data_IF_343285272135
#
_entry.id   IF_343285272135
#
_cell.length_a   1.000
_cell.length_b   1.000
_cell.length_c   1.000
_cell.angle_alpha   90.00
_cell.angle_beta   90.00
_cell.angle_gamma   90.00
#
_symmetry.space_group_name_H-M   'P 1'
#
loop_
_entity.id
_entity.type
_entity.pdbx_description
1 polymer ?
#
# COMPACT_ATOMS: atom_id res chain seq x y z
N UNK A 1 -9.90 4.51 -4.26
CA UNK A 1 -9.81 4.16 -4.36
C UNK A 1 -9.09 3.37 -5.29
N UNK A 2 -7.64 2.64 -5.69
CA UNK A 2 -7.50 1.97 -6.42
C UNK A 2 -7.50 0.67 -6.67
N UNK A 3 -7.80 0.21 -8.21
CA UNK A 3 -8.28 -1.15 -8.63
C UNK A 3 -6.92 -1.75 -9.17
N UNK A 4 -6.84 -2.84 -9.76
CA UNK A 4 -5.72 -3.39 -10.29
C UNK A 4 -6.51 -4.65 -10.66
N UNK A 5 -5.74 -5.20 -12.00
CA UNK A 5 -6.36 -6.20 -12.56
C UNK A 5 -4.86 -7.26 -12.54
N UNK A 6 -4.60 -8.43 -11.21
CA UNK A 6 -3.20 -9.16 -11.32
C UNK A 6 -3.79 -10.21 -11.67
N UNK A 7 -2.76 -10.79 -12.70
CA UNK A 7 -2.83 -12.21 -13.06
C UNK A 7 -1.77 -12.80 -11.94
N UNK A 8 -2.07 -14.16 -11.91
CA UNK A 8 -0.94 -14.99 -10.85
C UNK A 8 -1.76 -16.48 -11.52
N UNK A 9 -0.20 -17.30 -11.86
CA UNK A 9 -0.26 -18.66 -12.02
C UNK A 9 -1.15 -19.21 -10.77
N UNK A 10 -2.14 -20.29 -10.81
CA UNK A 10 -2.35 -20.98 -9.88
C UNK A 10 -2.31 -22.52 -10.56
N UNK A 11 -3.14 -23.63 -9.82
CA UNK A 11 -2.62 -24.87 -10.28
C UNK A 11 -4.60 -25.49 -9.92
N UNK A 12 -4.99 -26.09 -11.26
CA UNK A 12 -6.52 -26.68 -11.29
C UNK A 12 -6.43 -27.78 -10.45
N UNK A 13 -7.56 -28.50 -10.58
CA UNK A 13 -7.84 -29.67 -9.86
C UNK A 13 -6.82 -30.95 -9.90
N UNK A 14 -6.87 -30.85 -11.64
CA UNK A 14 -5.36 -31.69 -12.06
C UNK A 14 -3.95 -31.31 -11.96
N UNK A 15 -3.58 -30.50 -10.83
CA UNK A 15 -2.34 -29.48 -10.84
C UNK A 15 -1.55 -29.35 -12.53
N UNK A 16 -2.21 -28.77 -13.06
CA UNK A 16 -2.30 -28.33 -14.65
C UNK A 16 -1.40 -26.95 -14.00
N UNK A 17 -1.00 -26.06 -14.57
CA UNK A 17 -0.77 -24.38 -14.64
C UNK A 17 -1.67 -23.60 -14.92
N UNK A 18 -2.86 -22.52 -14.44
CA UNK A 18 -3.51 -21.94 -15.16
C UNK A 18 -3.05 -20.56 -14.55
N UNK A 19 -3.41 -19.63 -15.64
CA UNK A 19 -3.46 -18.19 -15.48
C UNK A 19 -4.88 -17.63 -14.86
N UNK A 20 -4.60 -17.08 -13.65
CA UNK A 20 -5.75 -16.73 -13.11
C UNK A 20 -5.70 -14.92 -12.99
N UNK A 21 -6.85 -14.02 -13.62
CA UNK A 21 -6.63 -12.63 -13.44
C UNK A 21 -7.62 -12.46 -12.14
N UNK A 22 -7.37 -11.67 -11.38
CA UNK A 22 -8.28 -11.09 -10.37
C UNK A 22 -8.39 -9.45 -10.51
N UNK A 23 -9.66 -8.67 -10.38
CA UNK A 23 -9.79 -7.58 -9.67
C UNK A 23 -9.57 -7.31 -8.45
N UNK A 24 -8.67 -6.60 -7.94
CA UNK A 24 -8.06 -6.57 -6.53
C UNK A 24 -8.42 -4.68 -6.53
N UNK A 25 -9.24 -3.91 -5.56
CA UNK A 25 -9.48 -3.42 -4.78
C UNK A 25 -9.03 -2.67 -3.74
N UNK A 26 -8.73 -1.50 -3.92
CA UNK A 26 -7.91 -1.03 -2.46
C UNK A 26 -8.68 0.29 -1.99
N UNK A 27 -8.67 0.30 -0.63
CA UNK A 27 -9.95 1.76 -0.08
C UNK A 27 -9.08 2.42 1.24
N UNK A 28 -8.31 3.18 0.73
CA UNK A 28 -7.61 4.02 2.22
C UNK A 28 -8.98 4.56 3.19
N UNK A 29 -9.36 4.53 3.89
CA UNK A 29 -10.42 4.71 4.86
C UNK A 29 -9.61 4.48 6.52
N UNK A 30 -10.75 5.17 7.53
CA UNK A 30 -10.49 5.46 8.72
C UNK A 30 -11.05 3.58 9.43
N UNK A 31 -10.96 2.61 8.55
CA UNK A 31 -11.49 1.12 9.50
C UNK A 31 -9.89 0.55 8.75
N UNK A 32 -9.56 0.63 7.34
CA UNK A 32 -7.94 0.76 7.07
C UNK A 32 -6.72 0.90 8.03
N UNK A 33 -6.90 2.06 8.58
CA UNK A 33 -6.40 2.95 9.41
C UNK A 33 -5.95 2.27 11.04
N UNK A 34 -7.11 2.06 11.54
CA UNK A 34 -7.37 1.38 12.82
C UNK A 34 -6.92 0.03 12.33
N UNK A 35 -7.23 -0.93 11.35
CA UNK A 35 -6.44 -1.96 11.18
C UNK A 35 -5.05 -2.42 11.22
N UNK A 36 -4.48 -1.50 10.79
CA UNK A 36 -3.10 -1.21 10.51
C UNK A 36 -2.36 -1.12 11.83
N UNK A 37 -3.16 0.09 12.84
CA UNK A 37 -2.56 -0.17 14.04
C UNK A 37 -3.06 -1.29 15.00
N UNK A 38 -4.41 -1.87 14.47
CA UNK A 38 -4.57 -2.82 15.68
C UNK A 38 -3.29 -4.26 15.07
N UNK A 39 -2.86 -4.24 14.09
CA UNK A 39 -2.31 -5.08 13.58
C UNK A 39 -1.22 -5.10 14.06
N UNK A 40 -0.76 -3.85 13.89
CA UNK A 40 0.87 -3.48 14.14
C UNK A 40 1.38 -3.18 15.82
N UNK A 41 0.42 -3.08 16.27
CA UNK A 41 0.88 -2.02 17.64
C UNK A 41 1.46 -0.39 16.92
N UNK A 42 1.46 -0.22 15.68
CA UNK A 42 2.36 0.97 15.27
C UNK A 42 1.65 2.07 14.93
N UNK A 43 1.67 3.59 14.91
CA UNK A 43 0.91 4.71 14.36
C UNK A 43 1.39 4.57 13.08
N UNK A 44 -0.12 4.46 12.29
CA UNK A 44 -0.19 4.60 10.66
C UNK A 44 0.56 5.75 10.08
N UNK A 45 0.33 6.66 10.21
CA UNK A 45 1.07 7.98 10.05
C UNK A 45 2.67 8.47 10.39
N UNK A 46 3.10 7.91 11.17
CA UNK A 46 4.10 8.10 11.21
C UNK A 46 4.94 7.32 10.91
N UNK A 47 4.70 5.76 10.49
CA UNK A 47 5.46 4.92 9.63
C UNK A 47 5.01 5.29 8.44
N UNK A 48 4.11 6.13 7.75
CA UNK A 48 3.57 6.51 6.28
C UNK A 48 4.74 7.70 6.20
N UNK A 49 4.82 8.27 7.18
CA UNK A 49 5.70 9.65 7.44
C UNK A 49 7.46 8.58 6.95
N UNK A 50 7.87 7.64 7.23
CA UNK A 50 9.07 7.63 7.04
C UNK A 50 9.28 6.76 6.00
N UNK A 51 8.39 5.92 5.69
CA UNK A 51 8.92 5.19 4.44
C UNK A 51 8.17 6.73 3.33
N UNK A 52 7.92 7.59 3.58
CA UNK A 52 8.16 8.99 2.83
C UNK A 52 9.34 9.65 2.84
N UNK A 53 9.74 10.15 3.52
CA UNK A 53 11.05 10.37 4.34
C UNK A 53 12.03 9.62 3.26
N UNK A 54 11.88 8.00 3.10
CA UNK A 54 12.97 7.57 2.59
C UNK A 54 13.01 7.52 1.45
N UNK A 55 11.78 7.53 0.60
CA UNK A 55 11.37 7.62 -0.66
C UNK A 55 11.92 8.93 -0.94
N UNK A 56 10.97 10.09 -0.78
CA UNK A 56 11.77 11.84 -0.96
C UNK A 56 13.34 11.58 -0.85
N UNK A 57 13.97 11.27 -0.10
CA UNK A 57 15.60 11.30 0.29
C UNK A 57 15.90 10.89 -1.10
N UNK A 58 15.61 9.39 -1.45
CA UNK A 58 16.14 8.38 -2.46
C UNK A 58 16.19 9.60 -3.86
N UNK A 59 14.90 10.01 -4.04
CA UNK A 59 14.48 10.47 -5.18
C UNK A 59 14.96 11.94 -5.47
N UNK A 60 15.45 12.51 -4.80
CA UNK A 60 16.08 14.02 -4.54
C UNK A 60 17.36 13.64 -4.63
N UNK A 61 18.09 12.45 -3.89
CA UNK A 61 19.89 12.47 -4.15
C UNK A 61 19.89 11.62 -5.86
N UNK A 62 18.92 11.43 -6.77
CA UNK A 62 18.92 10.41 -8.11
C UNK A 62 18.05 11.69 -9.31
N UNK A 63 17.38 12.75 -8.35
CA UNK A 63 17.41 13.65 -9.33
C UNK A 63 16.03 14.04 -9.91
N UNK A 64 15.24 13.45 -9.27
CA UNK A 64 13.88 12.29 -9.58
C UNK A 64 12.80 13.60 -9.03
N UNK A 65 12.19 14.35 -10.10
CA UNK A 65 11.10 15.08 -9.72
C UNK A 65 9.92 14.39 -8.76
N UNK A 66 9.86 14.65 -7.49
CA UNK A 66 8.81 14.17 -6.56
C UNK A 66 7.54 14.38 -7.00
N UNK A 67 6.97 14.68 -8.81
CA UNK A 67 5.61 14.62 -9.08
C UNK A 67 5.37 12.94 -9.20
N UNK A 68 5.32 12.29 -8.34
CA UNK A 68 4.78 10.59 -8.11
C UNK A 68 4.05 9.86 -9.13
N UNK A 69 3.21 10.85 -10.33
CA UNK A 69 2.20 9.84 -10.86
C UNK A 69 2.70 9.44 -12.03
N UNK A 70 3.74 10.16 -12.57
CA UNK A 70 4.37 9.10 -13.81
C UNK A 70 5.89 8.68 -14.18
N UNK A 71 6.30 7.81 -12.83
CA UNK A 71 8.09 7.47 -12.98
C UNK A 71 8.18 6.48 -14.32
N UNK A 72 8.94 7.19 -14.84
CA UNK A 72 9.61 6.25 -15.99
C UNK A 72 10.68 5.36 -15.80
N UNK A 73 10.96 4.17 -16.42
CA UNK A 73 11.15 2.85 -16.01
C UNK A 73 12.81 3.30 -15.81
N UNK A 74 13.78 4.04 -15.77
CA UNK A 74 14.98 4.54 -15.50
C UNK A 74 14.75 4.79 -13.96
N UNK A 75 13.76 6.08 -13.71
CA UNK A 75 13.18 6.49 -12.17
C UNK A 75 13.29 5.11 -11.71
N UNK A 76 12.38 4.34 -11.87
CA UNK A 76 11.99 3.08 -11.15
C UNK A 76 12.68 2.55 -10.82
N UNK A 77 13.91 2.60 -11.70
CA UNK A 77 15.03 1.46 -11.93
C UNK A 77 16.11 1.80 -10.27
N UNK A 78 16.35 3.26 -10.74
CA UNK A 78 16.86 4.00 -9.86
C UNK A 78 16.52 4.44 -7.89
N UNK A 79 15.11 3.78 -7.97
CA UNK A 79 14.23 3.80 -6.65
C UNK A 79 13.89 2.40 -6.08
N UNK A 80 14.42 1.33 -6.64
CA UNK A 80 14.87 -0.27 -6.54
C UNK A 80 15.29 -0.06 -5.13
N UNK A 81 16.83 0.55 -4.86
CA UNK A 81 16.84 0.39 -3.54
C UNK A 81 16.02 0.71 -2.53
N UNK A 82 14.93 1.30 -2.43
CA UNK A 82 14.07 1.09 -1.64
C UNK A 82 13.02 0.45 -1.05
N UNK A 83 13.32 -1.08 -1.86
CA UNK A 83 13.19 -1.98 -1.36
C UNK A 83 13.89 -3.08 -0.88
N UNK A 84 14.95 -2.43 0.09
CA UNK A 84 15.80 -3.08 0.54
C UNK A 84 15.84 -2.42 2.30
N UNK A 85 15.12 -0.75 1.83
CA UNK A 85 15.04 -0.18 3.33
C UNK A 85 13.59 -1.00 4.13
N UNK A 86 14.26 -0.70 5.62
CA UNK A 86 12.80 -1.29 6.56
C UNK A 86 11.79 -0.42 6.35
N UNK A 87 11.99 0.45 6.95
CA UNK A 87 11.08 2.00 6.90
C UNK A 87 9.95 1.42 5.67
N UNK A 88 10.66 1.49 4.67
CA UNK A 88 9.36 1.50 3.07
C UNK A 88 9.08 -0.14 3.11
N UNK A 89 9.56 -1.07 3.31
CA UNK A 89 9.02 -2.34 3.38
C UNK A 89 7.99 -2.73 4.03
N UNK A 90 8.42 -2.22 5.74
CA UNK A 90 7.41 -2.37 6.59
C UNK A 90 6.41 -2.26 6.39
N UNK A 91 6.20 -0.90 5.87
CA UNK A 91 5.05 -0.03 5.47
C UNK A 91 4.19 -0.48 4.68
N UNK A 92 4.62 -0.84 3.74
CA UNK A 92 4.22 -1.59 2.04
C UNK A 92 3.68 -2.69 2.54
N UNK A 93 4.29 -3.66 3.30
CA UNK A 93 3.64 -5.19 3.36
C UNK A 93 2.90 -5.07 4.88
N UNK A 94 3.00 -3.96 5.42
CA UNK A 94 1.85 -4.43 6.83
C UNK A 94 0.25 -3.11 5.86
N UNK A 95 0.60 -2.03 5.75
CA UNK A 95 -0.49 -0.98 4.81
C UNK A 95 -1.37 -2.17 3.83
N UNK A 96 -0.61 -2.80 2.59
CA UNK A 96 -1.79 -3.14 1.44
C UNK A 96 -2.63 -4.17 1.99
N UNK A 97 -2.44 -5.10 3.08
CA UNK A 97 -3.34 -6.15 3.41
C UNK A 97 -4.53 -5.24 3.95
N UNK A 98 -3.97 -4.05 5.12
CA UNK A 98 -5.39 -3.33 5.20
C UNK A 98 -5.96 -2.37 4.26
N UNK A 99 -5.43 -2.00 3.14
CA UNK A 99 -6.05 -1.34 2.26
C UNK A 99 -6.99 -2.17 1.25
N UNK A 100 -6.90 -3.61 1.49
CA UNK A 100 -7.32 -4.35 0.26
C UNK A 100 -9.16 -4.10 1.14
N UNK A 101 -9.77 -4.38 -0.08
CA UNK A 101 -11.39 -5.37 0.30
C UNK A 101 -12.08 -6.31 -0.78
N UNK A 102 -12.71 -6.85 -0.38
CA UNK A 102 -13.69 -7.45 -0.70
C UNK A 102 -14.81 -7.19 -1.48
N UNK A 103 -15.68 -7.31 -2.42
CA UNK A 103 -16.93 -6.87 -3.12
C UNK A 103 -18.08 -7.79 -2.44
N UNK A 104 -18.38 -8.14 -1.60
CA UNK A 104 -19.46 -8.95 -1.05
C UNK A 104 -20.89 -8.23 -1.25
N UNK A 105 -22.19 -9.33 -1.93
CA UNK A 105 -23.22 -8.30 -1.80
C UNK A 105 -23.63 -7.06 -2.58
N UNK A 106 -22.68 -6.61 -3.43
CA UNK A 106 -22.71 -5.47 -3.96
C UNK A 106 -22.04 -4.62 -3.00
N UNK A 107 -21.31 -4.76 -1.52
CA UNK A 107 -20.91 -3.90 -1.07
C UNK A 107 -19.19 -4.29 -0.82
N UNK A 108 -18.59 -2.96 -0.77
CA UNK A 108 -17.14 -2.95 -0.23
C UNK A 108 -17.13 -3.99 1.61
N UNK A 109 -16.19 -4.91 1.80
CA UNK A 109 -15.76 -5.38 3.11
C UNK A 109 -14.57 -5.51 3.11
N UNK A 110 -13.77 -4.27 4.37
CA UNK A 110 -12.37 -4.42 4.48
C UNK A 110 -12.46 -4.94 6.12
N UNK A 111 -12.09 -5.65 6.48
CA UNK A 111 -11.63 -6.48 7.78
C UNK A 111 -10.58 -7.13 8.16
N UNK A 112 -10.40 -7.13 9.14
CA UNK A 112 -9.30 -8.30 9.28
C UNK A 112 -9.33 -9.37 8.61
N UNK A 113 -10.43 -10.32 8.23
CA UNK A 113 -10.24 -11.89 7.16
C UNK A 113 -9.79 -11.22 5.75
N UNK A 114 -10.18 -10.15 5.61
CA UNK A 114 -9.83 -9.64 4.09
C UNK A 114 -8.43 -9.58 3.82
N UNK A 115 -7.70 -8.90 5.29
CA UNK A 115 -6.70 -8.39 5.38
C UNK A 115 -5.50 -9.73 5.71
N UNK A 116 -6.01 -10.76 5.95
CA UNK A 116 -5.60 -12.14 6.01
C UNK A 116 -5.21 -12.92 4.77
N UNK A 117 -6.52 -12.83 4.02
CA UNK A 117 -6.64 -13.47 2.75
C UNK A 117 -5.68 -12.50 1.55
N UNK A 118 -5.45 -11.10 2.05
CA UNK A 118 -4.71 -10.42 0.95
C UNK A 118 -2.92 -10.83 1.12
N UNK A 119 -2.86 -11.11 2.76
CA UNK A 119 -1.59 -10.92 3.04
C UNK A 119 -0.66 -12.69 2.56
N UNK A 120 -1.89 -13.84 2.15
CA UNK A 120 -1.76 -14.67 1.49
C UNK A 120 -2.14 -15.02 0.30
N UNK A 121 -2.44 -13.96 -0.60
CA UNK A 121 -2.15 -14.33 -1.80
C UNK A 121 -1.64 -14.08 -2.47
N UNK A 122 -1.44 -14.76 -3.84
CA UNK A 122 -0.44 -15.14 -4.95
C UNK A 122 0.00 -13.99 -5.49
N UNK A 123 -0.63 -12.81 -5.62
CA UNK A 123 -0.57 -11.74 -6.41
C UNK A 123 -0.26 -10.28 -5.70
N UNK A 124 -0.12 -10.46 -3.65
CA UNK A 124 0.42 -9.89 -2.75
C UNK A 124 1.75 -9.45 -3.38
N UNK A 125 2.95 -10.49 -3.85
CA UNK A 125 4.08 -10.09 -3.79
C UNK A 125 4.45 -9.30 -4.61
N UNK A 126 3.43 -9.43 -6.23
CA UNK A 126 4.09 -8.44 -7.29
C UNK A 126 3.45 -7.11 -6.83
N UNK A 127 2.40 -6.50 -5.68
CA UNK A 127 2.11 -4.76 -5.13
C UNK A 127 3.16 -4.28 -4.49
N UNK A 128 4.54 -5.13 -3.84
CA UNK A 128 5.97 -4.83 -3.13
C UNK A 128 7.04 -4.54 -4.12
N UNK A 129 6.21 -3.25 -5.14
CA UNK A 129 7.31 -2.69 -5.78
C UNK A 129 6.75 -1.26 -5.78
N UNK A 130 7.93 -0.22 -6.44
CA UNK A 130 7.92 0.94 -6.68
C UNK A 130 6.97 1.91 -7.08
N UNK A 131 5.71 0.78 -8.20
CA UNK A 131 4.98 1.46 -8.97
C UNK A 131 3.32 1.56 -7.89
N UNK A 132 3.06 0.48 -6.75
CA UNK A 132 2.31 0.62 -6.32
C UNK A 132 2.09 1.19 -4.94
N UNK A 133 3.45 1.59 -4.69
CA UNK A 133 3.55 2.63 -3.29
C UNK A 133 3.20 4.17 -3.80
N UNK A 134 3.68 4.34 -5.37
CA UNK A 134 3.41 5.56 -5.59
C UNK A 134 2.00 5.89 -5.71
N UNK A 135 1.51 4.93 -6.17
CA UNK A 135 -0.23 5.11 -6.60
C UNK A 135 -0.59 5.16 -5.33
N UNK A 136 -0.54 4.20 -3.85
CA UNK A 136 -0.68 4.54 -2.75
C UNK A 136 -0.55 5.64 -2.29
N UNK A 137 0.61 6.25 -2.10
CA UNK A 137 0.74 7.91 -1.77
C UNK A 137 -0.06 8.85 -2.99
N UNK A 138 -0.51 8.39 -4.25
CA UNK A 138 -1.28 9.35 -4.45
C UNK A 138 -2.92 8.89 -4.13
N UNK A 139 -3.01 8.36 -3.50
CA UNK A 139 -4.30 8.36 -3.23
C UNK A 139 -4.71 8.55 -1.81
N UNK A 140 -3.53 8.15 -0.64
CA UNK A 140 -3.65 9.07 0.70
C UNK A 140 -3.61 10.83 0.34
N UNK A 141 -3.11 11.15 -0.53
CA UNK A 141 -2.95 12.66 -0.67
C UNK A 141 -4.31 12.71 -1.15
N UNK A 142 -4.95 12.71 -2.45
CA UNK A 142 -6.24 12.63 -2.64
C UNK A 142 -7.32 12.70 -1.77
N UNK A 143 -7.23 11.24 -1.39
CA UNK A 143 -8.63 10.95 -0.28
C UNK A 143 -8.02 11.88 1.53
N UNK A 144 -6.74 12.71 1.31
CA UNK A 144 -6.34 13.56 2.80
C UNK A 144 -7.63 14.32 3.69
N UNK A 145 -8.28 14.91 3.07
CA UNK A 145 -9.49 15.29 3.25
C UNK A 145 -10.94 14.41 3.85
N UNK A 146 -10.78 13.75 3.33
CA UNK A 146 -11.79 12.72 3.92
C UNK A 146 -11.42 11.61 4.70
N UNK A 147 -10.22 11.14 5.28
CA UNK A 147 -10.15 10.23 6.28
C UNK A 147 -9.64 11.13 7.28
N UNK A 148 -9.96 10.76 8.80
CA UNK A 148 -9.22 12.03 9.80
C UNK A 148 -7.89 12.03 9.70
N UNK A 149 -7.06 12.68 10.18
CA UNK A 149 -5.61 12.78 10.06
C UNK A 149 -5.34 12.67 11.29
N UNK A 150 -3.82 12.41 11.63
CA UNK A 150 -3.52 12.34 13.11
C UNK A 150 -3.01 13.86 12.76
N UNK A 151 -3.64 15.02 13.76
CA UNK A 151 -3.96 16.16 14.63
C UNK A 151 -2.85 15.95 15.60
N UNK A 152 -1.80 15.61 15.75
CA UNK A 152 -1.20 15.69 16.91
C UNK A 152 -1.78 17.44 17.71
N UNK A 153 -1.87 16.68 18.83
CA UNK A 153 -2.99 17.58 19.51
C UNK A 153 -1.61 18.59 20.23
N UNK A 154 -1.80 20.53 19.87
CA UNK A 154 -1.14 21.08 20.42
C UNK A 154 -0.51 20.49 21.60
N UNK A 155 0.82 20.43 22.20
CA UNK A 155 1.38 20.27 23.07
C UNK A 155 0.57 21.56 24.20
N UNK A 156 0.40 21.10 25.12
CA UNK A 156 -0.28 22.13 25.77
C UNK A 156 1.32 22.06 26.63
N UNK A 157 2.24 23.49 26.39
CA UNK A 157 3.13 23.81 27.36
C UNK A 157 2.72 23.76 28.61
N UNK A 158 3.09 23.25 29.42
CA UNK A 158 3.12 23.19 30.70
C UNK A 158 4.12 23.99 31.80
#
# INVERSE_FOLDING_TARGET
>A
MIKKELSFITFDSYGEEVERTETVRFLYSLPAIKMYEQRTGRNFFDDNQKAISVYTQLASKTGIKTELSDLSDDEKIQLLPLLMDPDFMNFLTDVIPCLYGEVENGRLVQNELTAETASLAPWFGDLLDITFFSDLFYEFNRSRAKVPQDRKKPQQKS
#
